data_IF_998407319682
#
_entry.id   IF_998407319682
#
_cell.length_a   1.000
_cell.length_b   1.000
_cell.length_c   1.000
_cell.angle_alpha   90.00
_cell.angle_beta   90.00
_cell.angle_gamma   90.00
#
_symmetry.space_group_name_H-M   'P 1'
#
loop_
_entity.id
_entity.type
_entity.pdbx_description
1 polymer ?
#
# COMPACT_ATOMS: atom_id res chain seq x y z
N UNK A 1 -8.75 7.10 -16.86
CA UNK A 1 -7.17 8.32 -16.42
C UNK A 1 -6.29 8.11 -17.02
N UNK A 2 -5.54 9.58 -16.77
CA UNK A 2 -4.14 9.44 -17.65
C UNK A 2 -3.34 8.85 -16.98
N UNK A 3 -2.43 7.46 -17.11
CA UNK A 3 -1.41 6.52 -17.25
C UNK A 3 -0.71 7.05 -15.95
N UNK A 4 -0.63 6.62 -14.68
CA UNK A 4 0.14 7.25 -13.91
C UNK A 4 2.02 6.57 -14.20
N UNK A 5 2.59 7.34 -14.49
CA UNK A 5 4.28 7.08 -14.78
C UNK A 5 4.81 6.40 -12.72
N UNK A 6 4.86 4.85 -12.96
CA UNK A 6 4.90 4.06 -12.19
C UNK A 6 6.21 4.88 -11.24
N UNK A 7 7.10 4.81 -11.39
CA UNK A 7 8.63 5.38 -10.79
C UNK A 7 8.57 6.73 -10.09
N UNK A 8 8.19 7.53 -10.86
CA UNK A 8 7.87 8.92 -10.65
C UNK A 8 6.44 8.91 -9.24
N UNK A 9 5.07 7.94 -9.46
CA UNK A 9 4.24 8.43 -8.26
C UNK A 9 4.66 7.58 -7.24
N UNK A 10 5.66 6.59 -7.05
CA UNK A 10 6.11 6.03 -5.90
C UNK A 10 7.45 6.56 -5.35
N UNK A 11 7.88 7.02 -5.97
CA UNK A 11 9.21 8.23 -5.11
C UNK A 11 7.91 9.78 -4.36
N UNK A 12 6.97 10.22 -5.57
CA UNK A 12 6.43 11.38 -4.59
C UNK A 12 5.50 11.42 -3.61
N UNK A 13 5.27 9.62 -3.50
CA UNK A 13 4.12 8.99 -2.27
C UNK A 13 4.77 8.49 -1.30
N UNK A 14 5.89 8.03 -1.51
CA UNK A 14 6.87 7.21 -0.50
C UNK A 14 7.03 8.41 0.68
N UNK A 15 7.08 8.35 2.07
CA UNK A 15 7.57 8.89 2.94
C UNK A 15 6.83 10.16 3.42
N UNK A 16 5.67 10.13 2.79
CA UNK A 16 4.16 11.03 2.53
C UNK A 16 3.35 10.18 3.06
N UNK A 17 3.04 9.07 2.84
CA UNK A 17 1.76 7.99 3.54
C UNK A 17 2.03 8.46 5.26
N UNK A 18 1.19 8.22 5.66
CA UNK A 18 1.18 8.00 6.68
C UNK A 18 1.30 6.26 7.46
N UNK A 19 2.31 6.03 8.53
CA UNK A 19 3.18 4.98 8.62
C UNK A 19 2.49 4.62 9.94
N UNK A 20 1.46 4.94 10.18
CA UNK A 20 0.39 4.12 11.32
C UNK A 20 -0.82 3.25 10.19
N UNK A 21 -0.96 3.56 8.95
CA UNK A 21 -1.66 2.85 8.07
C UNK A 21 -0.55 1.58 7.08
N UNK A 22 0.64 2.33 7.61
CA UNK A 22 1.22 0.80 6.64
C UNK A 22 1.29 -0.36 7.20
N UNK A 23 1.21 -1.59 6.06
CA UNK A 23 1.64 -2.60 5.80
C UNK A 23 2.40 -3.26 6.96
N UNK A 24 2.12 -3.58 7.95
CA UNK A 24 2.94 -4.11 8.97
C UNK A 24 3.76 -6.02 8.57
N UNK A 25 4.70 -5.90 8.84
CA UNK A 25 5.53 -7.19 9.30
C UNK A 25 4.82 -8.43 9.45
N UNK A 26 3.77 -8.59 10.17
CA UNK A 26 2.69 -9.92 10.27
C UNK A 26 2.04 -9.75 9.19
N UNK A 27 1.51 -8.57 8.07
CA UNK A 27 0.43 -8.82 7.31
C UNK A 27 1.44 -9.13 6.00
N UNK A 28 2.50 -8.79 5.74
CA UNK A 28 3.73 -8.93 4.68
C UNK A 28 3.72 -10.46 4.88
N UNK A 29 4.09 -11.11 6.11
CA UNK A 29 4.85 -12.53 6.25
C UNK A 29 3.07 -13.52 5.84
N UNK A 30 2.02 -12.99 6.15
CA UNK A 30 0.62 -13.31 6.06
C UNK A 30 0.14 -13.47 4.67
N UNK A 31 0.76 -12.53 3.65
CA UNK A 31 0.28 -12.32 2.10
C UNK A 31 1.76 -13.76 1.72
N UNK A 32 3.12 -13.35 1.91
CA UNK A 32 3.52 -14.16 1.76
C UNK A 32 3.82 -15.52 1.82
N UNK A 33 3.21 -16.23 2.79
CA UNK A 33 2.73 -17.62 3.66
C UNK A 33 1.69 -18.15 2.69
N UNK A 34 0.50 -17.38 2.25
CA UNK A 34 -0.96 -17.15 1.42
C UNK A 34 -0.01 -17.59 -0.08
N UNK A 35 0.30 -16.89 -0.37
CA UNK A 35 0.51 -16.98 -2.03
C UNK A 35 1.17 -17.76 -2.75
N UNK A 36 1.15 -18.38 -3.46
CA UNK A 36 2.11 -19.40 -4.14
C UNK A 36 2.95 -18.88 -5.11
N UNK A 37 2.22 -17.70 -5.66
CA UNK A 37 3.05 -16.90 -7.40
C UNK A 37 3.52 -15.58 -6.59
N UNK A 38 4.66 -15.07 -6.82
CA UNK A 38 5.22 -13.84 -6.26
C UNK A 38 4.24 -12.72 -6.69
N UNK A 39 3.49 -12.67 -7.98
CA UNK A 39 2.80 -11.86 -8.87
C UNK A 39 1.73 -11.98 -7.91
N UNK A 40 1.03 -13.24 -7.05
CA UNK A 40 -0.45 -13.23 -6.32
C UNK A 40 -0.36 -12.08 -5.33
N UNK A 41 0.97 -12.45 -4.36
CA UNK A 41 1.40 -11.39 -3.33
C UNK A 41 1.45 -9.84 -3.69
N UNK A 42 2.04 -9.47 -4.94
CA UNK A 42 2.03 -8.18 -5.15
C UNK A 42 0.58 -7.55 -5.46
N UNK A 43 -0.41 -8.60 -5.98
CA UNK A 43 -1.70 -8.05 -6.67
C UNK A 43 -2.90 -7.94 -4.92
N UNK A 44 -2.58 -8.77 -3.83
CA UNK A 44 -2.69 -8.88 -3.02
C UNK A 44 -1.83 -7.54 -1.90
N UNK A 45 -0.48 -7.54 -2.73
CA UNK A 45 -0.60 -6.28 -1.40
C UNK A 45 -0.95 -4.82 -2.04
N UNK A 46 -1.31 -4.81 -3.08
CA UNK A 46 -1.64 -3.69 -3.43
C UNK A 46 -3.26 -3.24 -3.22
N UNK A 47 -3.87 -4.45 -3.10
CA UNK A 47 -5.37 -4.16 -2.17
C UNK A 47 -5.15 -4.11 -1.21
N UNK A 48 -4.19 -4.73 -0.13
CA UNK A 48 -4.48 -3.81 1.14
C UNK A 48 -4.02 -2.94 1.36
N UNK A 49 -2.69 -2.34 0.42
CA UNK A 49 -2.46 -0.99 0.78
C UNK A 49 -3.73 -0.11 0.03
N UNK A 50 -4.18 -0.39 -0.74
CA UNK A 50 -5.78 0.51 -1.11
C UNK A 50 -6.93 0.76 -0.34
N UNK A 51 -6.66 -0.87 0.74
CA UNK A 51 -7.79 -0.63 1.75
C UNK A 51 -7.50 -0.11 2.87
N UNK A 52 -6.29 0.24 2.71
CA UNK A 52 -5.76 0.55 4.26
C UNK A 52 -5.35 2.44 3.89
N UNK A 53 -5.12 2.83 2.49
CA UNK A 53 -5.57 4.06 2.07
C UNK A 53 -6.92 4.40 2.43
N UNK A 54 -7.92 3.98 2.08
CA UNK A 54 -8.93 4.64 1.69
C UNK A 54 -9.80 4.54 3.55
N UNK A 55 -9.06 3.80 4.02
CA UNK A 55 -9.26 4.07 5.49
C UNK A 55 -8.95 5.48 6.36
N UNK A 56 -7.59 5.57 5.88
CA UNK A 56 -6.73 6.62 6.34
C UNK A 56 -7.10 7.82 5.99
N UNK A 57 -7.51 8.18 4.19
CA UNK A 57 -8.10 9.14 3.74
C UNK A 57 -9.59 9.63 4.79
N UNK A 58 -10.74 8.60 5.08
CA UNK A 58 -11.86 8.64 5.53
C UNK A 58 -11.51 9.44 6.98
N UNK A 59 -10.47 8.85 7.64
CA UNK A 59 -10.06 9.77 8.83
C UNK A 59 -9.03 10.88 8.43
N UNK A 60 -8.83 11.67 7.50
CA UNK A 60 -8.08 12.88 6.87
C UNK A 60 -6.60 12.20 7.40
N UNK A 61 -6.57 11.32 7.52
CA UNK A 61 -4.73 11.19 8.29
C UNK A 61 -3.94 10.07 7.04
N UNK A 62 -4.35 10.63 5.70
CA UNK A 62 -3.64 9.83 4.83
C UNK A 62 -2.55 10.25 4.57
N UNK A 63 -1.76 11.17 4.60
CA UNK A 63 -0.77 11.60 4.46
C UNK A 63 -0.41 12.36 6.25
N UNK A 64 1.45 12.20 6.22
CA UNK A 64 2.16 12.53 7.06
C UNK A 64 1.97 13.86 7.35
N UNK A 65 1.25 14.63 8.33
CA UNK A 65 1.62 16.28 8.48
C UNK A 65 2.71 16.68 8.98
#
# INVERSE_FOLDING_TARGET
MARLNTLKTIDNTRGKINPNYDMTMKDIRTLYEKNISKVDAMLDSFVLGYAQGVKAQKKGRAYNK
#
